data_IF_998986080484
#
_entry.id   IF_998986080484
#
_cell.length_a   1.000
_cell.length_b   1.000
_cell.length_c   1.000
_cell.angle_alpha   90.00
_cell.angle_beta   90.00
_cell.angle_gamma   90.00
#
_symmetry.space_group_name_H-M   'P 1'
#
loop_
_entity.id
_entity.type
_entity.pdbx_description
1 polymer ?
#
# COMPACT_ATOMS: atom_id res chain seq x y z
N UNK A 1 6.90 17.30 6.12
CA UNK A 1 8.29 16.99 6.81
C UNK A 1 8.95 18.57 6.83
N UNK A 2 8.94 18.99 8.56
CA UNK A 2 9.08 20.24 9.08
C UNK A 2 10.89 20.46 9.16
N UNK A 3 10.73 22.04 8.60
CA UNK A 3 12.38 22.62 8.56
C UNK A 3 13.50 22.00 9.57
N UNK A 4 13.20 21.09 10.02
CA UNK A 4 14.22 20.65 11.29
C UNK A 4 15.06 19.93 10.84
N UNK A 5 15.48 19.87 9.23
CA UNK A 5 16.84 19.33 9.11
C UNK A 5 18.28 20.29 9.03
N UNK A 6 17.86 21.35 9.00
CA UNK A 6 18.54 22.90 9.06
C UNK A 6 19.83 22.54 10.36
N UNK A 7 18.59 21.62 11.62
CA UNK A 7 19.54 22.12 12.65
C UNK A 7 20.87 20.84 12.91
N UNK A 8 21.44 20.71 11.89
CA UNK A 8 22.01 19.76 11.67
C UNK A 8 23.15 20.79 10.62
N UNK A 9 24.71 20.28 11.03
CA UNK A 9 25.90 21.28 9.92
C UNK A 9 25.55 20.16 8.64
N UNK A 10 25.54 20.67 7.49
CA UNK A 10 25.79 20.15 5.81
C UNK A 10 26.74 18.75 6.07
N UNK A 11 28.38 18.41 6.70
CA UNK A 11 28.51 17.63 6.57
C UNK A 11 28.75 16.98 8.14
N UNK A 12 27.35 16.95 9.25
CA UNK A 12 26.80 16.01 9.92
C UNK A 12 26.97 14.80 9.88
N UNK A 13 26.56 14.11 8.76
CA UNK A 13 26.13 12.69 8.24
C UNK A 13 27.00 12.26 6.89
N UNK A 14 27.89 11.15 7.29
CA UNK A 14 28.58 10.45 6.87
C UNK A 14 27.54 9.81 6.09
N UNK A 15 26.44 9.29 6.35
CA UNK A 15 25.78 8.12 5.23
C UNK A 15 24.54 8.82 5.49
N UNK A 16 23.18 8.74 4.42
CA UNK A 16 22.36 9.28 4.20
C UNK A 16 21.42 7.83 3.38
N UNK A 17 20.50 7.21 4.16
CA UNK A 17 19.93 6.40 3.58
C UNK A 17 17.99 6.95 3.79
N UNK A 18 17.96 6.81 2.55
CA UNK A 18 16.13 7.07 1.96
C UNK A 18 15.76 5.84 1.36
N UNK A 19 14.63 5.60 2.59
CA UNK A 19 14.00 4.53 1.94
C UNK A 19 12.26 5.19 1.40
N UNK A 20 11.83 4.28 0.32
CA UNK A 20 10.84 4.96 -0.32
C UNK A 20 11.52 6.10 -1.39
N UNK A 21 12.95 5.37 -1.59
CA UNK A 21 13.18 6.38 -2.93
C UNK A 21 13.08 7.06 -3.94
N UNK A 22 11.51 6.12 -4.66
CA UNK A 22 10.81 6.60 -5.68
C UNK A 22 10.53 8.28 -5.02
N UNK A 23 9.88 8.68 -3.90
CA UNK A 23 10.10 9.97 -3.87
C UNK A 23 10.67 10.66 -3.71
N UNK A 24 12.30 10.61 -4.23
CA UNK A 24 13.27 11.51 -4.13
C UNK A 24 13.32 13.03 -4.50
N UNK A 25 12.59 12.59 -5.90
CA UNK A 25 12.53 14.06 -6.91
C UNK A 25 11.50 14.97 -6.28
N UNK A 26 10.71 14.84 -5.19
CA UNK A 26 10.05 15.46 -4.72
C UNK A 26 10.67 16.85 -3.89
N UNK A 27 9.95 18.43 -3.97
CA UNK A 27 10.65 19.19 -3.81
C UNK A 27 11.46 19.23 -2.15
N UNK A 28 9.84 18.54 -0.80
CA UNK A 28 10.98 17.78 0.00
C UNK A 28 11.80 17.15 0.36
N UNK A 29 12.23 16.19 -0.48
CA UNK A 29 13.33 15.35 -0.61
C UNK A 29 14.79 15.78 -1.30
N UNK A 30 14.42 16.61 -2.42
CA UNK A 30 15.43 17.16 -2.78
C UNK A 30 15.97 18.86 -2.01
N UNK A 31 15.58 19.08 -1.34
CA UNK A 31 16.10 20.70 -0.45
C UNK A 31 16.41 19.72 0.70
N UNK A 32 16.66 18.43 1.22
CA UNK A 32 17.26 17.75 2.00
C UNK A 32 18.86 17.14 1.55
N UNK A 33 18.68 16.59 0.20
CA UNK A 33 19.44 16.05 -0.38
C UNK A 33 20.87 17.32 -0.84
N UNK A 34 19.76 18.33 -1.37
CA UNK A 34 20.92 19.65 -1.42
C UNK A 34 21.76 20.03 -0.88
N UNK A 35 21.20 20.09 0.72
CA UNK A 35 21.47 20.68 1.84
C UNK A 35 22.95 19.66 2.46
N UNK A 36 23.04 17.99 2.84
CA UNK A 36 23.51 17.67 3.17
C UNK A 36 24.73 17.04 2.21
N UNK A 37 26.01 17.03 2.48
CA UNK A 37 27.13 16.79 1.75
C UNK A 37 27.50 14.87 2.17
N UNK A 38 27.06 14.15 2.25
CA UNK A 38 27.19 12.87 3.05
C UNK A 38 28.34 12.52 1.71
N UNK A 39 29.24 11.46 2.69
CA UNK A 39 29.46 10.35 1.62
C UNK A 39 29.58 9.56 0.79
N UNK A 40 28.13 8.75 1.73
CA UNK A 40 27.53 7.76 1.09
C UNK A 40 25.42 8.23 0.65
N UNK A 41 25.36 8.08 -0.44
CA UNK A 41 23.74 8.08 -0.49
C UNK A 41 23.50 6.77 -0.82
N UNK A 42 22.80 6.35 -0.45
CA UNK A 42 21.44 4.92 -0.47
C UNK A 42 20.06 5.32 -0.86
N UNK A 43 19.41 4.57 -2.20
CA UNK A 43 18.23 4.73 -1.72
C UNK A 43 17.62 3.68 -2.08
N UNK A 44 16.51 3.32 -1.59
CA UNK A 44 16.33 2.08 -1.14
C UNK A 44 14.19 1.74 -1.92
N UNK A 45 14.09 1.32 -2.37
CA UNK A 45 12.59 1.32 -3.31
C UNK A 45 12.27 0.30 -3.73
N UNK A 46 11.17 -0.61 -3.29
CA UNK A 46 10.41 -1.93 -4.01
C UNK A 46 10.06 -1.18 -5.55
N UNK A 47 9.71 0.00 -6.40
CA UNK A 47 9.16 0.66 -6.83
C UNK A 47 10.15 2.07 -7.54
N UNK A 48 11.14 1.21 -8.70
CA UNK A 48 12.27 2.03 -8.95
C UNK A 48 11.66 2.94 -10.97
N UNK A 49 10.44 2.20 -11.25
CA UNK A 49 10.09 2.84 -12.38
C UNK A 49 8.81 3.74 -12.17
N UNK A 50 8.61 5.39 -12.36
CA UNK A 50 8.19 5.83 -12.24
C UNK A 50 7.21 6.38 -13.42
N UNK A 51 6.10 6.57 -13.45
CA UNK A 51 5.01 7.09 -14.71
C UNK A 51 5.31 8.17 -15.46
N UNK A 52 5.74 9.44 -14.28
CA UNK A 52 6.08 10.95 -14.14
C UNK A 52 6.91 11.16 -14.98
N UNK A 53 8.13 10.23 -15.56
CA UNK A 53 8.96 10.78 -16.40
C UNK A 53 10.33 10.91 -15.75
N UNK A 54 10.37 10.99 -14.46
CA UNK A 54 11.44 11.39 -13.64
C UNK A 54 12.34 10.33 -13.18
N UNK A 55 13.22 10.57 -13.67
CA UNK A 55 14.49 9.38 -13.28
C UNK A 55 14.79 9.43 -11.48
N UNK A 56 14.50 8.51 -10.77
CA UNK A 56 15.22 8.53 -9.76
C UNK A 56 16.57 8.34 -9.68
N UNK A 57 17.37 7.58 -10.57
CA UNK A 57 18.95 7.19 -10.76
C UNK A 57 19.95 8.15 -10.67
N UNK A 58 19.00 9.82 -11.83
CA UNK A 58 19.96 10.73 -11.95
C UNK A 58 20.41 11.54 -9.89
N UNK A 59 19.48 11.21 -9.78
CA UNK A 59 19.97 11.64 -7.55
C UNK A 59 20.98 10.11 -7.25
N UNK A 60 21.13 9.57 -7.70
CA UNK A 60 22.17 8.43 -6.92
C UNK A 60 23.54 8.03 -8.52
N UNK A 61 23.50 9.69 -9.43
CA UNK A 61 24.71 9.22 -10.33
C UNK A 61 24.91 7.70 -10.98
N UNK A 62 23.24 7.81 -11.05
CA UNK A 62 22.95 6.77 -12.24
C UNK A 62 23.45 5.18 -11.66
N UNK A 63 24.02 5.25 -10.37
CA UNK A 63 24.36 4.15 -9.83
C UNK A 63 23.05 3.05 -9.49
N UNK A 64 23.04 1.92 -9.79
CA UNK A 64 22.29 0.67 -9.43
C UNK A 64 23.35 -0.25 -8.79
N UNK A 65 22.62 -0.31 -7.57
CA UNK A 65 23.98 -1.58 -6.71
C UNK A 65 22.64 -2.83 -6.82
N UNK A 66 21.72 -3.48 -6.98
CA UNK A 66 20.66 -4.18 -6.65
C UNK A 66 19.75 -3.98 -7.44
N UNK A 67 19.37 -4.75 -8.63
CA UNK A 67 17.70 -4.32 -8.96
C UNK A 67 17.22 -5.81 -8.99
N UNK A 68 16.62 -6.55 -8.15
CA UNK A 68 15.51 -7.84 -8.15
C UNK A 68 14.22 -6.95 -8.39
N UNK A 69 13.70 -7.86 -9.74
CA UNK A 69 12.21 -7.61 -10.23
C UNK A 69 11.67 -9.05 -9.20
N UNK A 70 10.48 -8.50 -9.33
CA UNK A 70 9.37 -9.76 -8.89
C UNK A 70 9.33 -11.33 -9.32
N UNK A 71 9.55 -11.10 -10.74
CA UNK A 71 10.20 -12.46 -11.67
C UNK A 71 11.29 -13.17 -11.23
N UNK A 72 12.12 -12.39 -10.65
CA UNK A 72 13.94 -12.56 -9.96
C UNK A 72 13.42 -12.70 -8.82
N UNK A 73 12.78 -12.23 -8.06
CA UNK A 73 12.42 -13.33 -6.60
C UNK A 73 11.75 -14.27 -6.34
N UNK A 74 10.34 -14.31 -7.20
CA UNK A 74 10.08 -15.56 -7.61
C UNK A 74 10.73 -16.66 -7.71
N UNK A 75 11.73 -16.65 -9.11
CA UNK A 75 12.48 -17.96 -9.33
C UNK A 75 13.71 -18.26 -8.37
N UNK A 76 14.47 -17.35 -7.83
CA UNK A 76 15.07 -17.68 -6.68
C UNK A 76 14.28 -17.56 -5.30
N UNK A 77 13.12 -18.10 -4.90
CA UNK A 77 12.27 -18.17 -3.88
C UNK A 77 12.79 -17.06 -2.83
N UNK A 78 12.96 -16.05 -3.15
CA UNK A 78 13.00 -14.41 -2.08
C UNK A 78 11.70 -14.90 -1.95
N UNK A 79 10.41 -14.49 -2.54
CA UNK A 79 9.10 -14.25 -2.19
C UNK A 79 8.70 -15.91 -2.52
N UNK A 80 7.79 -15.85 -1.39
CA UNK A 80 6.10 -17.16 -1.99
C UNK A 80 5.53 -17.01 -3.17
N UNK A 81 4.79 -17.85 -3.79
CA UNK A 81 4.51 -18.12 -5.14
C UNK A 81 2.94 -17.45 -4.95
N UNK A 82 2.66 -16.53 -5.50
CA UNK A 82 1.45 -16.09 -5.44
C UNK A 82 0.28 -16.50 -6.90
N UNK A 83 -1.31 -16.60 -6.47
CA UNK A 83 -2.22 -16.28 -7.50
C UNK A 83 -2.62 -14.89 -7.89
N UNK A 84 -2.48 -14.56 -8.87
CA UNK A 84 -3.22 -13.21 -8.90
C UNK A 84 -4.59 -13.31 -10.36
N UNK A 85 -5.96 -12.44 -9.56
CA UNK A 85 -6.71 -12.28 -10.47
C UNK A 85 -7.55 -10.88 -10.80
N UNK A 86 -7.23 -10.69 -12.17
CA UNK A 86 -8.13 -9.46 -12.28
C UNK A 86 -9.45 -9.77 -12.47
N UNK A 87 -10.33 -9.27 -11.59
CA UNK A 87 -11.32 -9.15 -11.39
C UNK A 87 -12.15 -7.64 -12.16
N UNK A 88 -13.15 -8.06 -13.27
CA UNK A 88 -13.80 -6.39 -13.43
C UNK A 88 -14.96 -6.74 -12.39
N UNK A 89 -15.41 -5.07 -12.71
CA UNK A 89 -16.48 -4.57 -10.87
C UNK A 89 -17.84 -4.79 -11.96
N UNK A 90 -18.72 -5.02 -10.91
CA UNK A 90 -20.17 -5.31 -11.36
C UNK A 90 -20.89 -4.52 -12.67
N UNK A 91 -21.59 -4.45 -14.09
CA UNK A 91 -22.17 -3.92 -14.74
C UNK A 91 -22.61 -2.50 -14.24
N UNK A 92 -22.95 -2.57 -13.27
CA UNK A 92 -24.33 -1.44 -12.80
C UNK A 92 -23.31 0.09 -12.34
N UNK A 93 -22.34 -0.38 -12.29
CA UNK A 93 -21.13 0.82 -11.59
C UNK A 93 -20.55 1.74 -13.04
N UNK A 94 -21.04 2.69 -13.36
CA UNK A 94 -20.55 3.37 -14.16
C UNK A 94 -19.71 4.26 -13.85
N UNK A 95 -18.24 4.10 -14.65
CA UNK A 95 -16.74 4.98 -14.23
C UNK A 95 -16.49 6.00 -15.46
N UNK A 96 -17.37 5.79 -16.64
CA UNK A 96 -17.52 6.80 -17.26
C UNK A 96 -17.30 8.29 -16.87
N UNK A 97 -18.22 8.72 -16.08
CA UNK A 97 -19.12 10.15 -15.77
C UNK A 97 -18.29 10.25 -14.76
N UNK A 98 -17.08 9.25 -13.87
CA UNK A 98 -16.83 9.84 -13.05
C UNK A 98 -15.23 10.51 -12.84
N UNK A 99 -14.94 11.88 -12.06
CA UNK A 99 -13.60 12.09 -11.74
C UNK A 99 -12.67 11.49 -10.91
N UNK A 100 -11.96 10.43 -10.63
CA UNK A 100 -11.39 9.00 -10.00
C UNK A 100 -10.49 10.17 -9.33
N UNK A 101 -10.08 11.43 -9.44
CA UNK A 101 -9.24 11.90 -8.64
C UNK A 101 -10.59 12.38 -6.85
N UNK A 102 -11.70 12.31 -7.54
CA UNK A 102 -12.87 12.75 -6.40
C UNK A 102 -13.44 11.75 -5.32
N UNK A 103 -12.24 11.38 -4.33
CA UNK A 103 -12.18 10.18 -3.60
C UNK A 103 -13.58 9.99 -3.11
N UNK A 104 -14.04 11.24 -2.65
CA UNK A 104 -15.64 10.86 -2.26
C UNK A 104 -16.80 10.73 -2.88
N UNK A 105 -16.14 10.83 -4.26
CA UNK A 105 -17.62 10.60 -5.48
C UNK A 105 -17.47 9.12 -5.68
N UNK A 106 -16.24 8.67 -5.81
CA UNK A 106 -15.40 7.65 -5.97
C UNK A 106 -15.91 6.37 -4.62
N UNK A 107 -15.74 7.24 -3.50
CA UNK A 107 -16.10 6.38 -2.45
C UNK A 107 -17.26 5.86 -2.59
N UNK A 108 -18.69 6.83 -2.83
CA UNK A 108 -19.86 6.65 -2.40
C UNK A 108 -20.90 5.40 -3.74
N UNK A 109 -20.26 6.02 -5.12
CA UNK A 109 -19.72 4.82 -6.36
C UNK A 109 -19.71 3.06 -5.50
N UNK A 110 -18.76 2.95 -5.39
CA UNK A 110 -18.25 1.75 -4.77
C UNK A 110 -19.04 1.61 -3.19
N UNK A 111 -19.50 1.82 -2.40
CA UNK A 111 -20.68 1.79 -1.66
C UNK A 111 -21.76 1.30 -1.70
N UNK A 112 -21.42 0.01 -2.48
CA UNK A 112 -22.73 -0.44 -2.86
C UNK A 112 -23.28 -1.99 -2.30
N UNK A 113 -24.03 -1.83 -2.08
CA UNK A 113 -24.88 -3.43 -1.25
C UNK A 113 -24.01 -4.41 -2.27
N UNK A 114 -24.57 -4.29 -3.54
CA UNK A 114 -24.59 -5.10 -4.74
C UNK A 114 -23.06 -5.17 -4.80
N UNK A 115 -21.96 -4.37 -4.99
CA UNK A 115 -20.99 -4.35 -5.15
C UNK A 115 -20.32 -5.57 -4.40
N UNK A 116 -20.70 -5.20 -2.59
CA UNK A 116 -19.87 -5.96 -1.66
C UNK A 116 -20.29 -7.16 -1.60
N UNK A 117 -21.32 -7.89 -2.12
CA UNK A 117 -22.06 -9.08 -2.34
C UNK A 117 -21.21 -10.13 -3.51
N UNK A 118 -20.94 -8.90 -4.47
CA UNK A 118 -20.10 -9.60 -5.46
C UNK A 118 -18.19 -9.84 -5.26
N UNK A 119 -17.65 -8.82 -4.31
CA UNK A 119 -16.49 -9.58 -4.04
C UNK A 119 -16.13 -10.44 -2.96
N UNK A 120 -17.79 -10.26 -2.18
CA UNK A 120 -17.74 -11.84 -1.03
C UNK A 120 -17.87 -13.15 -2.11
N UNK A 121 -18.50 -13.34 -3.02
CA UNK A 121 -19.04 -14.45 -4.41
C UNK A 121 -16.89 -14.25 -4.39
N UNK A 122 -16.93 -13.37 -5.32
CA UNK A 122 -15.27 -13.64 -5.84
C UNK A 122 -14.69 -14.45 -4.85
N UNK A 123 -14.45 -13.92 -3.61
CA UNK A 123 -13.50 -13.95 -2.55
C UNK A 123 -13.67 -14.83 -2.41
N UNK A 124 -14.96 -15.92 -2.63
CA UNK A 124 -15.24 -17.50 -2.05
C UNK A 124 -14.77 -18.23 -3.09
N UNK A 125 -15.00 -17.87 -4.17
CA UNK A 125 -14.68 -18.43 -5.64
C UNK A 125 -13.16 -18.91 -6.18
N UNK A 126 -12.26 -17.65 -5.24
CA UNK A 126 -11.37 -18.09 -5.64
C UNK A 126 -10.03 -18.25 -3.80
N UNK A 127 -10.89 -18.24 -2.80
CA UNK A 127 -10.35 -18.49 -1.85
C UNK A 127 -9.55 -20.26 -2.20
N UNK A 128 -8.82 -20.79 -1.28
CA UNK A 128 -8.00 -21.58 -1.09
C UNK A 128 -8.63 -22.16 0.33
N UNK A 129 -8.86 -23.58 -0.39
CA UNK A 129 -9.61 -24.55 0.22
C UNK A 129 -8.60 -25.43 1.45
N UNK A 130 -8.94 -25.61 2.58
CA UNK A 130 -8.27 -26.03 3.82
C UNK A 130 -7.52 -25.77 4.78
N UNK A 131 -7.79 -24.44 4.77
CA UNK A 131 -6.87 -23.17 5.94
C UNK A 131 -7.83 -22.25 5.97
N UNK A 132 -7.97 -21.66 7.47
CA UNK A 132 -8.99 -20.28 8.02
C UNK A 132 -8.39 -19.42 6.97
N UNK A 133 -9.21 -18.66 6.12
CA UNK A 133 -8.85 -17.97 5.07
C UNK A 133 -8.81 -16.46 6.22
N UNK A 134 -7.57 -15.90 6.15
CA UNK A 134 -6.96 -14.32 6.53
C UNK A 134 -6.82 -13.68 4.95
N UNK A 135 -7.33 -12.30 5.43
CA UNK A 135 -7.59 -11.17 3.83
C UNK A 135 -7.25 -9.93 4.68
N UNK A 136 -6.81 -9.11 3.61
CA UNK A 136 -6.69 -7.78 4.15
C UNK A 136 -7.20 -7.13 2.31
N UNK A 137 -8.52 -5.98 2.70
CA UNK A 137 -8.48 -5.46 2.03
C UNK A 137 -8.44 -3.90 1.94
N UNK A 138 -8.21 -3.17 0.62
CA UNK A 138 -8.06 -2.01 0.75
C UNK A 138 -8.98 -0.26 0.16
N UNK A 139 -9.51 0.11 0.81
CA UNK A 139 -10.34 1.18 0.31
C UNK A 139 -10.31 2.39 0.34
N UNK A 140 -10.64 2.72 -0.67
CA UNK A 140 -10.61 4.33 -1.64
C UNK A 140 -10.52 5.46 -0.20
N UNK A 141 -11.01 5.07 0.59
CA UNK A 141 -11.45 6.28 1.99
C UNK A 141 -12.54 5.72 3.02
N UNK A 142 -11.86 5.94 4.47
CA UNK A 142 -12.59 5.59 5.53
C UNK A 142 -14.23 5.34 5.21
N UNK A 143 -15.14 5.91 5.07
CA UNK A 143 -16.54 5.75 4.70
C UNK A 143 -16.76 4.36 4.05
N UNK A 144 -15.94 4.15 2.91
CA UNK A 144 -15.48 3.53 2.04
C UNK A 144 -15.01 1.92 3.11
N UNK A 145 -13.93 2.25 3.50
CA UNK A 145 -13.75 1.02 4.27
C UNK A 145 -14.56 0.70 6.02
N UNK A 146 -15.36 1.54 6.48
CA UNK A 146 -16.39 1.33 7.34
C UNK A 146 -17.25 0.53 6.67
N UNK A 147 -17.99 1.12 5.52
CA UNK A 147 -18.97 0.19 4.62
C UNK A 147 -18.93 -0.88 4.39
N UNK A 148 -17.59 -1.61 3.76
CA UNK A 148 -17.30 -2.57 3.58
C UNK A 148 -16.85 -3.62 4.50
N UNK A 149 -16.72 -3.01 6.02
CA UNK A 149 -16.36 -3.75 7.23
C UNK A 149 -17.48 -4.49 7.78
N UNK A 150 -19.13 -3.11 7.83
CA UNK A 150 -20.30 -3.56 8.37
C UNK A 150 -20.96 -4.78 7.45
N UNK A 151 -20.80 -4.37 5.82
CA UNK A 151 -21.30 -5.85 4.91
C UNK A 151 -20.67 -6.89 5.13
N UNK A 152 -19.46 -6.95 5.30
CA UNK A 152 -18.92 -8.26 5.74
C UNK A 152 -19.04 -8.96 6.95
N UNK A 153 -19.32 -8.28 7.79
CA UNK A 153 -19.80 -8.65 9.54
C UNK A 153 -21.22 -8.77 8.96
N UNK A 154 -21.90 -8.42 8.68
CA UNK A 154 -23.56 -8.47 8.10
C UNK A 154 -23.08 -9.92 7.38
N UNK A 155 -22.79 -10.30 6.55
CA UNK A 155 -22.45 -11.32 6.16
C UNK A 155 -22.22 -12.57 6.71
N UNK A 156 -21.13 -12.84 8.31
CA UNK A 156 -20.69 -13.20 9.39
C UNK A 156 -19.38 -13.48 8.63
N UNK A 157 -18.97 -12.64 8.04
CA UNK A 157 -16.90 -12.86 7.54
C UNK A 157 -16.71 -11.44 8.51
N UNK A 158 -15.87 -12.10 9.61
CA UNK A 158 -15.60 -10.96 10.80
C UNK A 158 -14.69 -10.31 10.21
N UNK A 159 -15.07 -8.52 10.55
CA UNK A 159 -13.92 -7.79 9.42
C UNK A 159 -13.85 -6.90 10.92
N UNK A 160 -12.82 -5.82 10.40
CA UNK A 160 -12.79 -4.96 11.51
C UNK A 160 -11.66 -3.82 10.83
N UNK A 161 -11.97 -2.62 10.23
CA UNK A 161 -11.59 -1.57 9.68
C UNK A 161 -10.71 -0.97 10.81
N UNK A 162 -9.22 -0.53 9.95
CA UNK A 162 -8.45 0.27 10.51
C UNK A 162 -8.48 1.45 9.70
N UNK A 163 -8.24 2.81 10.33
CA UNK A 163 -7.87 4.07 9.71
C UNK A 163 -6.43 4.86 10.36
N UNK A 164 -6.45 6.00 9.63
CA UNK A 164 -5.11 6.58 9.84
C UNK A 164 -4.95 7.27 11.08
N UNK A 165 -6.74 7.38 12.46
CA UNK A 165 -6.79 8.15 13.48
C UNK A 165 -6.69 6.79 14.11
N UNK A 166 -6.49 5.76 14.16
CA UNK A 166 -6.44 4.32 14.93
C UNK A 166 -5.58 4.41 15.99
N UNK A 167 -5.21 3.86 17.08
CA UNK A 167 -3.96 4.29 18.25
C UNK A 167 -3.10 3.11 17.85
N UNK A 168 -1.83 3.48 17.51
CA UNK A 168 -0.97 2.16 17.14
C UNK A 168 -1.51 0.80 17.95
N UNK A 169 -1.85 0.98 19.55
CA UNK A 169 -1.98 0.10 20.50
C UNK A 169 -3.61 -1.06 19.41
N UNK A 170 -4.19 -0.12 19.26
CA UNK A 170 -5.42 -0.61 18.21
C UNK A 170 -4.85 -1.68 17.07
N UNK A 171 -4.12 -1.08 16.29
CA UNK A 171 -3.48 -1.61 15.45
C UNK A 171 -2.30 -2.72 15.53
N UNK A 172 -1.92 -2.76 16.53
CA UNK A 172 -1.17 -4.08 16.96
C UNK A 172 -1.85 -4.66 17.46
N UNK A 173 -2.81 -4.67 18.17
CA UNK A 173 -3.87 -5.73 18.55
C UNK A 173 -4.60 -6.22 17.28
N UNK A 174 -4.86 -5.58 16.19
CA UNK A 174 -5.89 -6.03 15.36
C UNK A 174 -4.95 -6.73 14.49
N UNK A 175 -3.47 -6.30 14.24
CA UNK A 175 -2.87 -7.40 13.00
C UNK A 175 -2.93 -8.52 13.99
N UNK A 176 -2.13 -8.51 15.05
CA UNK A 176 -1.58 -9.71 15.82
C UNK A 176 -3.42 -10.82 16.22
N UNK A 177 -5.02 -10.33 16.08
CA UNK A 177 -5.56 -10.86 15.92
C UNK A 177 -6.12 -11.56 14.60
N UNK A 178 -5.50 -10.70 13.36
CA UNK A 178 -4.97 -11.29 12.35
C UNK A 178 -3.85 -12.94 11.88
N UNK A 179 -3.19 -12.69 12.57
CA UNK A 179 -2.27 -13.42 12.88
C UNK A 179 -1.94 -14.48 13.43
N UNK A 180 -2.88 -14.58 14.42
CA UNK A 180 -3.70 -15.86 15.53
C UNK A 180 -4.63 -16.62 14.57
N UNK A 181 -3.92 -17.85 14.44
CA UNK A 181 -4.49 -19.11 13.78
C UNK A 181 -6.00 -19.37 14.45
N UNK A 182 -6.41 -18.87 15.31
CA UNK A 182 -7.30 -19.35 15.82
C UNK A 182 -8.89 -18.00 15.70
N UNK A 183 -8.30 -17.57 15.06
CA UNK A 183 -8.52 -16.17 14.83
C UNK A 183 -9.32 -16.18 12.89
N UNK A 184 -10.71 -16.41 12.89
CA UNK A 184 -11.27 -15.86 11.49
C UNK A 184 -11.54 -14.38 10.80
N UNK A 185 -10.98 -13.66 11.59
CA UNK A 185 -10.89 -12.12 11.10
C UNK A 185 -9.97 -11.86 9.72
N UNK A 186 -11.24 -10.90 9.18
CA UNK A 186 -10.13 -10.37 7.87
C UNK A 186 -10.95 -8.84 8.14
N UNK A 187 -9.44 -8.16 7.69
CA UNK A 187 -9.06 -7.33 7.90
C UNK A 187 -9.76 -6.01 6.57
#
# INVERSE_FOLDING_TARGET
MTNSFSNFSQNYFDYIIIDEAHHVTSPSYKKVIEYYKPKFLLGLTATSNRMDGNSIYEVFDENIACDIRLNDALEHNLVVPFHYFGISDIQSIDYENIDLNKIDELAKLLSVNKRADFIIEKMNFYSFFGTKRKAIGFCVSKEHAFFMSEKFNEKGISSICLISEDSIQKREETIQKLEDEKSSLEI
#
